data_IF_730116334802
#
_entry.id   IF_730116334802
#
_cell.length_a   1.000
_cell.length_b   1.000
_cell.length_c   1.000
_cell.angle_alpha   90.00
_cell.angle_beta   90.00
_cell.angle_gamma   90.00
#
_symmetry.space_group_name_H-M   'P 1'
#
loop_
_entity.id
_entity.type
_entity.pdbx_description
1 polymer ?
#
# COMPACT_ATOMS: atom_id res chain seq x y z
N UNK A 1 -29.94 29.35 -22.28
CA UNK A 1 -28.95 29.18 -21.42
C UNK A 1 -29.28 27.72 -21.20
N UNK A 2 -28.70 27.01 -20.51
CA UNK A 2 -27.40 26.78 -20.63
C UNK A 2 -26.88 25.37 -20.51
N UNK A 3 -25.62 25.10 -21.00
CA UNK A 3 -25.28 23.36 -21.24
C UNK A 3 -23.85 23.94 -21.77
N UNK A 4 -22.55 25.01 -20.78
CA UNK A 4 -21.24 24.81 -21.36
C UNK A 4 -20.44 23.15 -21.15
N UNK A 5 -20.19 22.62 -22.21
CA UNK A 5 -18.63 21.57 -21.92
C UNK A 5 -17.97 21.88 -20.71
N UNK A 6 -18.43 20.86 -19.24
CA UNK A 6 -17.38 21.30 -18.06
C UNK A 6 -16.06 21.62 -17.97
N UNK A 7 -15.44 22.74 -17.58
CA UNK A 7 -14.09 23.10 -18.06
C UNK A 7 -13.40 21.98 -17.96
N UNK A 8 -11.91 22.22 -18.25
CA UNK A 8 -10.78 21.04 -18.13
C UNK A 8 -10.45 21.35 -16.41
N UNK A 9 -11.06 21.65 -15.89
CA UNK A 9 -10.82 21.05 -14.19
C UNK A 9 -11.26 19.97 -13.84
N UNK A 10 -12.44 19.15 -14.26
CA UNK A 10 -12.93 17.62 -14.40
C UNK A 10 -11.67 16.63 -13.77
N UNK A 11 -10.42 17.14 -14.84
CA UNK A 11 -8.98 16.27 -14.67
C UNK A 11 -7.84 17.04 -14.10
N UNK A 12 -8.64 17.45 -12.65
CA UNK A 12 -7.22 18.42 -11.78
C UNK A 12 -7.12 16.69 -10.63
N UNK A 13 -6.21 16.35 -10.82
CA UNK A 13 -5.11 15.71 -9.63
C UNK A 13 -5.59 15.68 -8.08
N UNK A 14 -6.71 15.78 -7.88
CA UNK A 14 -7.95 15.67 -6.84
C UNK A 14 -7.50 14.55 -5.98
N UNK A 15 -7.00 13.22 -6.13
CA UNK A 15 -7.01 12.18 -5.44
C UNK A 15 -5.23 12.16 -5.02
N UNK A 16 -5.04 13.37 -4.89
CA UNK A 16 -4.05 13.94 -3.35
C UNK A 16 -5.04 13.41 -2.01
N UNK A 17 -4.94 12.61 -1.67
CA UNK A 17 -5.64 11.74 -0.43
C UNK A 17 -5.31 12.70 0.29
N UNK A 18 -6.51 13.30 1.77
CA UNK A 18 -6.12 14.10 2.74
C UNK A 18 -5.10 13.54 3.24
N UNK A 19 -4.71 12.25 3.12
CA UNK A 19 -3.61 11.84 3.54
C UNK A 19 -2.43 12.68 3.19
N UNK A 20 -2.25 12.81 2.17
CA UNK A 20 -1.26 13.36 1.61
C UNK A 20 -0.96 14.47 2.14
N UNK A 21 -2.08 15.43 3.03
CA UNK A 21 -2.04 16.87 3.43
C UNK A 21 -1.73 16.19 4.76
N UNK A 22 -2.42 15.55 5.67
CA UNK A 22 -1.92 15.29 6.61
C UNK A 22 -0.30 14.50 7.15
N UNK A 23 -0.08 13.86 5.72
CA UNK A 23 1.81 13.85 6.16
C UNK A 23 2.25 15.01 5.93
N UNK A 24 1.89 15.84 4.96
CA UNK A 24 3.21 17.39 4.89
C UNK A 24 3.06 17.76 6.29
N UNK A 25 2.55 17.41 7.66
CA UNK A 25 2.79 17.97 8.73
C UNK A 25 4.32 17.38 9.27
N UNK A 26 4.07 16.07 8.57
CA UNK A 26 5.29 15.18 9.61
C UNK A 26 6.75 15.54 9.11
N UNK A 27 7.67 15.32 9.85
CA UNK A 27 9.08 15.42 9.64
C UNK A 27 9.42 14.86 8.24
N UNK A 28 10.51 14.85 7.51
CA UNK A 28 10.76 14.43 6.30
C UNK A 28 10.78 12.98 6.24
N UNK A 29 11.46 12.39 7.29
CA UNK A 29 11.85 10.79 7.21
C UNK A 29 10.45 9.80 7.86
N UNK A 30 9.61 10.82 9.07
CA UNK A 30 8.25 9.71 9.17
C UNK A 30 7.56 9.91 7.79
N UNK A 31 7.19 11.33 6.72
CA UNK A 31 6.85 11.36 5.62
C UNK A 31 7.38 10.14 5.27
N UNK A 32 8.23 9.85 4.49
CA UNK A 32 8.58 8.72 3.14
C UNK A 32 8.54 7.55 4.04
N UNK A 33 8.29 7.74 5.43
CA UNK A 33 8.22 5.85 5.94
C UNK A 33 6.86 5.34 5.93
N UNK A 34 5.68 6.78 5.69
CA UNK A 34 4.06 6.81 5.86
C UNK A 34 3.64 6.24 4.40
N UNK A 35 4.80 6.69 3.17
CA UNK A 35 4.56 6.64 2.10
C UNK A 35 4.94 5.18 1.98
N UNK A 36 5.76 4.48 2.59
CA UNK A 36 6.08 3.56 2.28
C UNK A 36 5.01 2.40 2.80
N UNK A 37 4.63 2.75 4.07
CA UNK A 37 3.10 1.93 4.46
C UNK A 37 2.33 2.16 3.99
N UNK A 38 2.29 3.55 3.37
CA UNK A 38 0.59 3.22 2.49
C UNK A 38 0.90 2.53 1.08
N UNK A 39 1.83 2.72 0.33
CA UNK A 39 1.96 2.01 -0.54
C UNK A 39 1.74 0.43 -0.36
N UNK A 40 2.18 -0.08 0.83
CA UNK A 40 1.88 -1.53 0.62
C UNK A 40 0.84 -1.61 0.94
N UNK A 41 -0.28 -0.89 1.60
CA UNK A 41 -1.73 -1.14 2.12
C UNK A 41 -2.28 -1.38 0.37
N UNK A 42 -1.79 -0.16 -0.55
CA UNK A 42 -2.57 0.13 -1.63
C UNK A 42 -2.29 -0.79 -2.91
N UNK A 43 -1.18 -2.03 -2.37
CA UNK A 43 -0.54 -2.49 -3.16
C UNK A 43 -1.60 -3.98 -2.84
N UNK A 44 -1.77 -4.66 -1.55
CA UNK A 44 -2.48 -5.51 -0.79
C UNK A 44 -4.05 -5.08 -1.45
N UNK A 45 -4.33 -3.77 -1.51
CA UNK A 45 -6.14 -3.41 -1.72
C UNK A 45 -5.48 -3.97 -3.31
N UNK A 46 -4.83 -3.39 -4.14
CA UNK A 46 -5.01 -4.19 -5.42
C UNK A 46 -4.85 -4.66 -6.23
N UNK A 47 -4.12 -6.14 -5.25
CA UNK A 47 -4.19 -7.44 -5.07
C UNK A 47 -5.41 -7.81 -4.72
N UNK A 48 -6.23 -7.25 -3.81
CA UNK A 48 -7.55 -8.04 -3.59
C UNK A 48 -8.97 -7.41 -4.43
N UNK A 49 -8.23 -6.33 -4.74
CA UNK A 49 -9.48 -5.60 -5.85
C UNK A 49 -9.42 -5.69 -7.15
N UNK A 50 -8.40 -6.71 -7.52
CA UNK A 50 -7.89 -7.09 -9.29
C UNK A 50 -9.37 -8.04 -9.93
N UNK A 51 -10.07 -7.37 -10.41
CA UNK A 51 -11.34 -7.90 -10.77
C UNK A 51 -10.82 -8.83 -12.34
N UNK A 52 -9.75 -8.49 -12.77
CA UNK A 52 -9.05 -9.33 -14.26
C UNK A 52 -8.97 -10.54 -13.52
N UNK A 53 -8.26 -11.02 -12.74
CA UNK A 53 -7.72 -12.02 -12.40
C UNK A 53 -8.54 -12.78 -11.33
N UNK A 54 -8.52 -14.42 -11.87
CA UNK A 54 -9.72 -14.96 -11.11
C UNK A 54 -9.53 -15.43 -9.43
N UNK A 55 -9.91 -15.60 -8.38
CA UNK A 55 -10.44 -15.62 -7.39
C UNK A 55 -9.28 -16.29 -6.67
N UNK A 56 -8.94 -17.23 -7.48
CA UNK A 56 -7.76 -18.22 -7.08
C UNK A 56 -6.29 -17.66 -7.21
N UNK A 57 -6.63 -16.99 -7.96
CA UNK A 57 -4.82 -16.31 -8.45
C UNK A 57 -4.76 -14.97 -7.46
N UNK A 58 -5.80 -14.26 -7.07
CA UNK A 58 -5.53 -13.27 -5.93
C UNK A 58 -5.19 -13.63 -4.75
N UNK A 59 -6.04 -14.80 -4.35
CA UNK A 59 -6.12 -15.59 -2.97
C UNK A 59 -5.00 -16.21 -2.89
N UNK A 60 -3.70 -16.41 -4.25
CA UNK A 60 -2.57 -17.28 -4.37
C UNK A 60 -1.18 -16.17 -3.98
N UNK A 61 -1.41 -14.86 -4.44
CA UNK A 61 -1.00 -13.37 -4.60
C UNK A 61 -0.56 -13.53 -3.02
N UNK A 62 -1.83 -12.82 -2.11
CA UNK A 62 -2.28 -12.39 -0.74
C UNK A 62 -1.42 -13.84 -0.19
N UNK A 63 -1.14 -15.04 -0.30
CA UNK A 63 -0.74 -15.93 0.04
C UNK A 63 0.19 -15.71 0.70
N UNK A 64 1.18 -15.69 -0.58
CA UNK A 64 2.74 -15.34 -1.03
C UNK A 64 3.59 -13.82 -0.14
N UNK A 65 2.44 -13.19 -0.41
CA UNK A 65 2.41 -11.79 0.37
C UNK A 65 2.72 -12.31 2.35
N UNK A 66 1.52 -12.89 2.45
CA UNK A 66 1.53 -13.23 4.02
C UNK A 66 2.41 -14.35 4.25
N UNK A 67 2.98 -15.24 3.37
CA UNK A 67 3.96 -16.01 4.18
C UNK A 67 5.42 -15.15 4.10
N UNK A 68 5.14 -14.72 3.02
CA UNK A 68 6.78 -13.84 3.42
C UNK A 68 6.93 -12.88 4.18
N UNK A 69 5.83 -12.03 4.65
CA UNK A 69 5.39 -11.11 5.88
C UNK A 69 5.91 -12.11 7.31
N UNK A 70 5.39 -13.41 7.16
CA UNK A 70 5.30 -14.15 8.39
C UNK A 70 6.56 -14.93 8.99
N UNK A 71 7.26 -15.28 7.68
CA UNK A 71 8.83 -15.29 7.66
C UNK A 71 9.92 -15.17 6.45
N UNK A 72 10.24 -13.80 6.07
CA UNK A 72 10.91 -13.69 5.42
C UNK A 72 11.81 -14.36 4.48
N UNK A 73 13.00 -14.87 5.78
CA UNK A 73 13.93 -15.34 6.10
C UNK A 73 14.12 -16.85 5.33
N UNK A 74 12.29 -17.24 5.54
CA UNK A 74 12.31 -18.55 4.95
C UNK A 74 11.40 -18.21 3.11
N UNK A 75 10.99 -17.98 2.94
CA UNK A 75 10.76 -17.25 1.70
C UNK A 75 11.17 -16.61 0.32
N UNK A 76 12.57 -16.51 0.45
CA UNK A 76 12.86 -16.10 -0.66
C UNK A 76 13.06 -16.68 -1.89
N UNK A 77 12.43 -15.97 -3.14
CA UNK A 77 12.89 -14.91 -3.47
C UNK A 77 11.44 -13.70 -2.99
N UNK A 78 12.21 -12.76 -2.32
CA UNK A 78 10.72 -11.38 -2.02
C UNK A 78 10.06 -11.06 -3.19
N UNK A 79 8.98 -11.09 -3.13
CA UNK A 79 7.91 -11.08 -4.30
C UNK A 79 7.77 -9.45 -4.39
N UNK A 80 8.52 -8.69 -3.58
CA UNK A 80 8.21 -7.03 -3.62
C UNK A 80 9.25 -6.11 -2.72
N UNK A 81 10.26 -6.21 -3.80
CA UNK A 81 11.12 -4.90 -2.43
C UNK A 81 10.34 -3.95 -1.16
N UNK A 82 9.46 -3.55 -2.09
CA UNK A 82 8.82 -2.86 -0.73
C UNK A 82 7.58 -3.55 0.54
N UNK A 83 7.77 -5.27 0.84
CA UNK A 83 7.81 -5.88 1.81
C UNK A 83 9.03 -5.76 2.64
N UNK A 84 10.28 -5.89 2.13
CA UNK A 84 11.46 -5.57 2.88
C UNK A 84 11.26 -3.96 3.48
N UNK A 85 11.25 -3.18 2.52
CA UNK A 85 11.05 -1.53 3.29
C UNK A 85 9.92 -1.19 4.51
N UNK A 86 8.35 -2.08 4.19
CA UNK A 86 7.67 -2.27 5.40
C UNK A 86 7.84 -2.75 6.20
N UNK A 87 8.79 -4.20 6.36
CA UNK A 87 9.25 -5.01 7.71
C UNK A 87 10.10 -4.24 8.23
N UNK A 88 11.12 -3.48 7.50
CA UNK A 88 11.97 -2.21 7.92
C UNK A 88 11.45 -1.19 9.23
N UNK A 89 9.94 -0.79 8.87
CA UNK A 89 9.11 -0.22 9.54
C UNK A 89 8.84 -0.68 10.98
N UNK A 90 8.89 -1.65 11.65
CA UNK A 90 7.93 -2.63 12.60
C UNK A 90 9.10 -2.37 13.69
N UNK A 91 9.94 -2.32 13.48
CA UNK A 91 11.65 -2.20 14.67
C UNK A 91 12.02 -0.76 14.79
N UNK A 92 11.74 -0.41 13.66
CA UNK A 92 11.80 1.35 13.80
C UNK A 92 10.59 2.17 14.93
N UNK A 93 9.29 1.26 14.33
CA UNK A 93 8.17 2.11 15.20
C UNK A 93 7.54 1.44 16.62
N UNK A 94 8.46 0.34 16.64
CA UNK A 94 7.97 -0.68 17.30
C UNK A 94 6.38 -1.41 17.82
N UNK A 95 5.90 -1.72 16.60
CA UNK A 95 4.65 -2.39 16.10
C UNK A 95 4.78 -3.73 16.07
N UNK A 96 4.00 -4.71 16.05
CA UNK A 96 4.42 -6.23 15.56
C UNK A 96 4.47 -6.25 14.37
N UNK A 97 4.62 -7.35 13.76
CA UNK A 97 4.81 -7.67 11.92
C UNK A 97 3.67 -8.25 12.03
N UNK A 98 2.78 -8.96 13.11
CA UNK A 98 1.60 -9.10 12.95
C UNK A 98 0.12 -8.44 12.53
N UNK A 99 0.28 -7.29 12.59
CA UNK A 99 -0.74 -6.01 12.29
C UNK A 99 -0.43 -5.56 11.05
N UNK A 100 1.05 -6.25 10.05
CA UNK A 100 0.46 -6.16 8.80
C UNK A 100 0.12 -7.57 8.25
N UNK A 101 -0.03 -8.66 8.65
CA UNK A 101 -0.48 -9.83 8.42
C UNK A 101 -2.04 -9.63 8.09
N UNK A 102 -2.42 -8.80 9.19
CA UNK A 102 -4.74 -8.45 9.45
C UNK A 102 -4.65 -7.91 7.83
N UNK A 103 -3.63 -6.90 7.38
CA UNK A 103 -3.96 -6.24 6.54
C UNK A 103 -4.21 -6.79 4.56
N UNK A 104 -3.56 -8.21 5.24
CA UNK A 104 -3.50 -9.32 3.89
C UNK A 104 -4.74 -10.15 4.05
#
# INVERSE_FOLDING_TARGET
MPGAPRSSQENTRKAQSNLAFALLSLPRQRRRDMVTYYAFCRVVDDIADDTALPLSQRRNRLRQWRDYVSDPASHQPCPDPLLDEVLALAPRYGFETGLLLELI
#
